data_IF_623051909048
#
_entry.id   IF_623051909048
#
_cell.length_a   1.000
_cell.length_b   1.000
_cell.length_c   1.000
_cell.angle_alpha   90.00
_cell.angle_beta   90.00
_cell.angle_gamma   90.00
#
_symmetry.space_group_name_H-M   'P 1'
#
loop_
_entity.id
_entity.type
_entity.pdbx_description
1 polymer ?
#
# COMPACT_ATOMS: atom_id res chain seq x y z
N UNK A 1 -21.65 -14.82 -4.00
CA UNK A 1 -21.32 -13.43 -3.32
C UNK A 1 -20.26 -12.70 -4.74
N UNK A 2 -20.55 -11.91 -5.44
CA UNK A 2 -19.88 -11.55 -6.77
C UNK A 2 -18.77 -10.90 -6.49
N UNK A 3 -17.14 -11.42 -6.92
CA UNK A 3 -15.94 -10.45 -7.05
C UNK A 3 -15.74 -10.46 -8.41
N UNK A 4 -15.66 -8.82 -8.86
CA UNK A 4 -15.10 -8.63 -10.16
C UNK A 4 -15.58 -9.58 -11.21
N UNK A 5 -16.88 -9.07 -11.61
CA UNK A 5 -17.94 -10.68 -11.94
C UNK A 5 -17.87 -12.08 -12.02
N UNK A 6 -17.69 -12.52 -10.98
CA UNK A 6 -17.46 -13.48 -11.04
C UNK A 6 -18.72 -14.27 -9.85
N UNK A 7 -19.42 -15.12 -9.77
CA UNK A 7 -20.31 -15.51 -8.43
C UNK A 7 -19.58 -16.08 -7.84
N UNK A 8 -19.23 -16.54 -6.73
CA UNK A 8 -18.47 -17.46 -5.42
C UNK A 8 -19.67 -18.15 -4.94
N UNK A 9 -20.38 -19.11 -4.95
CA UNK A 9 -20.69 -20.07 -3.79
C UNK A 9 -19.99 -20.15 -2.91
N UNK A 10 -20.75 -19.72 -1.55
CA UNK A 10 -20.45 -19.77 -0.31
C UNK A 10 -19.66 -21.39 -0.29
N UNK A 11 -20.60 -22.62 -0.69
CA UNK A 11 -20.50 -23.71 -0.76
C UNK A 11 -19.22 -24.16 -1.77
N UNK A 12 -18.69 -23.54 -2.22
CA UNK A 12 -17.56 -23.67 -3.58
C UNK A 12 -15.95 -23.35 -2.88
N UNK A 13 -16.13 -22.34 -1.77
CA UNK A 13 -15.35 -21.86 -1.26
C UNK A 13 -13.90 -23.34 -0.71
N UNK A 14 -14.17 -24.05 -0.62
CA UNK A 14 -13.13 -25.12 -0.44
C UNK A 14 -12.82 -25.66 -2.28
N UNK A 15 -13.16 -25.69 -2.50
CA UNK A 15 -13.16 -26.19 -4.25
C UNK A 15 -12.42 -24.91 -5.39
N UNK A 16 -12.12 -23.81 -4.53
CA UNK A 16 -11.68 -22.41 -5.64
C UNK A 16 -10.34 -22.95 -6.00
N UNK A 17 -10.05 -22.98 -6.89
CA UNK A 17 -8.52 -23.29 -7.52
C UNK A 17 -7.69 -22.27 -6.90
N UNK A 18 -5.91 -22.48 -7.02
CA UNK A 18 -4.85 -21.23 -6.46
C UNK A 18 -4.99 -19.86 -7.22
N UNK A 19 -5.39 -20.08 -8.89
CA UNK A 19 -5.63 -18.45 -9.06
C UNK A 19 -6.57 -17.96 -8.77
N UNK A 20 -7.51 -18.21 -8.60
CA UNK A 20 -9.07 -17.96 -7.93
C UNK A 20 -8.27 -17.10 -6.32
N UNK A 21 -7.83 -17.92 -5.80
CA UNK A 21 -7.58 -17.75 -4.12
C UNK A 21 -6.43 -16.25 -3.92
N UNK A 22 -5.74 -16.87 -4.99
CA UNK A 22 -4.66 -15.73 -5.11
C UNK A 22 -5.09 -14.07 -5.86
N UNK A 23 -6.35 -14.03 -6.68
CA UNK A 23 -6.99 -12.85 -7.21
C UNK A 23 -8.07 -12.27 -5.55
N UNK A 24 -8.44 -13.14 -5.20
CA UNK A 24 -9.59 -12.93 -4.22
C UNK A 24 -8.45 -11.90 -2.76
N UNK A 25 -7.18 -12.73 -2.44
CA UNK A 25 -5.84 -11.87 -1.57
C UNK A 25 -5.17 -11.03 -2.05
N UNK A 26 -5.52 -10.65 -3.51
CA UNK A 26 -4.81 -9.79 -3.68
C UNK A 26 -5.91 -8.11 -3.60
N UNK A 27 -7.09 -8.61 -4.37
CA UNK A 27 -8.36 -7.61 -4.12
C UNK A 27 -8.44 -7.09 -3.13
N UNK A 28 -8.16 -7.96 -1.97
CA UNK A 28 -8.25 -8.04 -0.30
C UNK A 28 -7.16 -7.14 0.21
N UNK A 29 -5.87 -6.93 -0.15
CA UNK A 29 -4.54 -6.45 -0.05
C UNK A 29 -4.92 -4.51 -0.53
N UNK A 30 -5.00 -5.16 -1.80
CA UNK A 30 -5.67 -3.87 -2.71
C UNK A 30 -6.55 -2.91 -1.80
N UNK A 31 -7.85 -3.19 -1.15
CA UNK A 31 -8.68 -2.69 -1.00
C UNK A 31 -8.13 -2.18 0.58
N UNK A 32 -8.01 -3.34 1.27
CA UNK A 32 -7.41 -2.71 2.64
C UNK A 32 -6.32 -1.82 2.88
N UNK A 33 -5.28 -1.57 1.88
CA UNK A 33 -4.36 -0.67 1.84
C UNK A 33 -5.17 0.55 1.76
N UNK A 34 -5.95 0.77 0.48
CA UNK A 34 -6.66 1.92 0.15
C UNK A 34 -7.51 2.85 1.37
N UNK A 35 -8.60 1.53 1.99
CA UNK A 35 -9.01 1.72 3.22
C UNK A 35 -7.95 2.85 4.38
N UNK A 36 -6.83 1.64 4.53
CA UNK A 36 -5.75 2.16 5.59
C UNK A 36 -5.16 3.70 5.25
N UNK A 37 -4.90 3.86 3.85
CA UNK A 37 -4.14 5.26 3.47
C UNK A 37 -5.43 6.19 3.89
N UNK A 38 -6.21 5.71 3.25
CA UNK A 38 -7.91 6.74 3.19
C UNK A 38 -7.65 7.10 4.94
N UNK A 39 -8.04 6.00 5.92
CA UNK A 39 -8.05 6.41 7.03
C UNK A 39 -6.88 6.76 7.90
N UNK A 40 -5.60 6.45 7.75
CA UNK A 40 -4.68 7.23 8.23
C UNK A 40 -4.35 8.84 7.53
N UNK A 41 -4.58 8.67 6.29
CA UNK A 41 -4.80 10.21 6.23
C UNK A 41 -5.14 11.15 6.76
N UNK A 42 -6.51 11.01 6.84
CA UNK A 42 -7.89 11.45 7.26
C UNK A 42 -7.46 12.08 9.20
N UNK A 43 -6.45 10.87 9.68
CA UNK A 43 -5.79 11.29 10.92
C UNK A 43 -5.09 12.26 10.94
N UNK A 44 -3.83 12.33 10.44
CA UNK A 44 -2.62 13.07 10.03
C UNK A 44 -2.87 14.53 9.59
N UNK A 45 -3.69 14.71 8.54
CA UNK A 45 -4.32 16.10 8.14
C UNK A 45 -5.85 15.74 8.16
N UNK A 46 -6.76 16.30 9.34
CA UNK A 46 -7.88 16.09 9.66
C UNK A 46 -8.61 17.63 9.29
N UNK A 47 -7.56 18.60 9.16
CA UNK A 47 -8.12 19.90 8.33
C UNK A 47 -8.55 19.57 6.53
N UNK A 48 -7.83 19.16 6.08
CA UNK A 48 -7.95 18.50 4.74
C UNK A 48 -9.09 17.81 4.12
N UNK A 49 -9.69 17.26 5.52
CA UNK A 49 -10.71 16.50 5.24
C UNK A 49 -12.14 17.19 6.08
N UNK A 50 -12.23 18.50 6.10
CA UNK A 50 -13.08 19.58 6.48
C UNK A 50 -14.04 20.15 5.22
N UNK A 51 -13.23 20.19 4.18
CA UNK A 51 -13.46 20.94 3.09
C UNK A 51 -13.35 20.62 1.64
N UNK A 52 -12.58 19.36 1.50
CA UNK A 52 -12.00 19.07 0.18
C UNK A 52 -12.34 17.08 0.49
N UNK A 53 -13.01 16.57 0.58
CA UNK A 53 -12.86 15.42 0.99
C UNK A 53 -12.72 14.42 -0.21
N UNK A 54 -13.38 15.34 -1.72
CA UNK A 54 -13.14 14.90 -2.81
C UNK A 54 -11.83 14.77 -3.63
N UNK A 55 -11.30 16.21 -3.38
CA UNK A 55 -9.99 16.12 -3.70
C UNK A 55 -8.98 15.61 -3.37
N UNK A 56 -8.91 15.40 -2.02
CA UNK A 56 -8.16 14.24 -1.05
C UNK A 56 -8.25 12.97 -1.60
N UNK A 57 -9.53 12.76 -1.29
CA UNK A 57 -9.57 11.45 -2.42
C UNK A 57 -9.18 10.88 -3.75
N UNK A 58 -9.59 11.85 -4.32
CA UNK A 58 -8.76 12.00 -6.04
C UNK A 58 -7.18 11.67 -5.94
N UNK A 59 -6.77 12.34 -4.85
CA UNK A 59 -4.81 12.83 -4.68
C UNK A 59 -4.80 10.97 -4.20
N UNK A 60 -5.56 10.04 -3.38
CA UNK A 60 -5.49 9.25 -2.70
C UNK A 60 -5.30 8.22 -3.82
N UNK A 61 -6.64 8.28 -4.43
CA UNK A 61 -7.33 7.06 -5.77
C UNK A 61 -5.90 7.09 -6.40
N UNK A 62 -4.93 8.15 -7.11
CA UNK A 62 -4.06 8.41 -8.35
C UNK A 62 -2.93 7.33 -7.86
N UNK A 63 -2.71 7.30 -6.81
CA UNK A 63 -1.73 6.00 -5.66
C UNK A 63 -2.15 4.51 -6.28
N UNK A 64 -3.11 4.43 -6.92
CA UNK A 64 -3.47 3.11 -7.54
C UNK A 64 -3.43 2.92 -8.90
N UNK A 65 -2.90 2.16 -9.57
CA UNK A 65 -3.32 1.97 -11.07
C UNK A 65 -4.89 1.76 -11.15
N UNK A 66 -5.33 2.86 -12.60
CA UNK A 66 -6.73 2.71 -12.78
C UNK A 66 -7.51 4.11 -13.33
N UNK A 67 -8.44 3.60 -13.77
CA UNK A 67 -9.55 4.90 -14.30
C UNK A 67 -10.56 5.23 -13.12
N UNK A 68 -10.11 6.62 -12.54
CA UNK A 68 -10.26 7.49 -11.68
C UNK A 68 -11.90 7.65 -11.77
N UNK A 69 -12.71 7.02 -12.40
CA UNK A 69 -14.20 7.22 -12.80
C UNK A 69 -14.39 5.91 -12.49
N UNK A 70 -13.76 4.59 -12.35
CA UNK A 70 -14.86 3.67 -11.99
C UNK A 70 -14.35 3.27 -10.48
N UNK A 71 -15.18 2.84 -9.86
CA UNK A 71 -14.81 1.75 -8.12
C UNK A 71 -14.04 1.22 -8.73
N UNK A 72 -13.01 0.87 -8.05
CA UNK A 72 -12.23 0.05 -7.75
C UNK A 72 -12.68 -2.03 -8.06
N UNK A 73 -13.78 -2.08 -7.47
CA UNK A 73 -14.91 -3.22 -8.26
C UNK A 73 -15.14 -3.11 -9.69
N UNK A 74 -14.66 -2.87 -10.30
CA UNK A 74 -15.10 -2.50 -11.83
C UNK A 74 -14.05 -3.00 -12.76
N UNK A 75 -12.55 -2.47 -12.25
CA UNK A 75 -11.65 -3.07 -13.30
C UNK A 75 -11.65 -4.41 -13.11
N UNK A 76 -10.79 -4.79 -14.84
CA UNK A 76 -10.22 -6.09 -14.82
C UNK A 76 -8.98 -6.56 -14.33
N UNK A 77 -8.97 -7.99 -13.81
CA UNK A 77 -7.93 -8.37 -12.71
C UNK A 77 -6.59 -7.92 -13.63
N UNK A 78 -5.92 -7.28 -12.72
CA UNK A 78 -4.55 -7.02 -13.82
C UNK A 78 -4.13 -8.17 -14.74
N UNK A 79 -3.66 -8.58 -15.64
CA UNK A 79 -2.72 -9.53 -16.29
C UNK A 79 -0.94 -9.24 -15.70
N UNK A 80 -0.62 -8.37 -15.07
CA UNK A 80 0.76 -7.75 -14.66
C UNK A 80 0.80 -7.02 -13.55
N UNK A 81 1.78 -7.13 -12.43
CA UNK A 81 1.78 -5.85 -11.60
C UNK A 81 2.24 -4.67 -11.89
N UNK A 82 1.25 -3.76 -11.69
CA UNK A 82 1.21 -2.11 -11.92
C UNK A 82 1.67 -1.59 -10.48
N UNK A 83 1.55 -0.40 -10.47
CA UNK A 83 1.40 0.79 -9.80
C UNK A 83 2.59 0.43 -8.98
N UNK A 84 2.58 0.59 -7.88
CA UNK A 84 3.72 0.87 -6.56
C UNK A 84 4.27 -0.97 -6.83
N UNK A 85 3.38 -1.81 -7.23
CA UNK A 85 3.69 -3.32 -7.31
C UNK A 85 4.83 -3.47 -8.54
N UNK A 86 4.61 -2.91 -9.04
CA UNK A 86 5.54 -2.64 -10.96
C UNK A 86 6.92 -3.23 -10.39
N UNK A 87 7.20 -3.84 -10.98
CA UNK A 87 8.88 -4.35 -11.14
C UNK A 87 9.86 -3.61 -11.98
N UNK A 88 9.06 -2.88 -12.73
CA UNK A 88 9.80 -1.71 -13.72
C UNK A 88 9.93 -0.64 -12.81
N UNK A 89 10.94 -0.15 -13.18
CA UNK A 89 11.35 1.69 -12.09
C UNK A 89 10.18 2.59 -12.53
N UNK A 90 10.91 2.56 -13.67
CA UNK A 90 10.14 3.46 -14.37
C UNK A 90 8.76 4.23 -14.36
N UNK A 91 7.57 3.12 -14.10
CA UNK A 91 6.20 3.20 -14.44
C UNK A 91 6.06 3.02 -13.07
N UNK A 92 6.79 2.70 -11.97
CA UNK A 92 6.78 2.57 -10.42
C UNK A 92 6.80 3.72 -10.03
N UNK A 93 7.46 4.83 -10.81
CA UNK A 93 8.12 6.06 -10.20
C UNK A 93 6.86 6.72 -10.23
N UNK A 94 6.22 7.23 -11.26
CA UNK A 94 4.60 7.72 -10.99
C UNK A 94 4.20 7.23 -9.94
N UNK A 95 3.83 6.32 -9.55
CA UNK A 95 2.76 5.83 -8.39
C UNK A 95 3.89 6.25 -7.08
N UNK A 96 5.33 6.41 -6.93
CA UNK A 96 6.03 6.85 -5.50
C UNK A 96 5.96 8.07 -5.37
N UNK A 97 6.03 9.10 -6.78
CA UNK A 97 6.16 10.06 -6.65
C UNK A 97 4.31 10.83 -6.13
N UNK A 98 3.69 10.34 -6.47
CA UNK A 98 2.19 10.25 -6.11
C UNK A 98 1.84 9.77 -4.61
N UNK A 99 2.55 8.58 -3.86
CA UNK A 99 2.21 8.45 -2.67
C UNK A 99 3.49 9.47 -1.66
N UNK A 100 4.42 10.07 -1.90
CA UNK A 100 5.62 10.88 -1.65
C UNK A 100 4.75 11.82 -1.73
N UNK A 101 4.05 12.65 -2.67
CA UNK A 101 3.18 14.09 -2.46
C UNK A 101 2.45 13.60 -1.60
N UNK A 102 1.73 12.71 -1.26
CA UNK A 102 0.44 12.91 0.21
C UNK A 102 1.30 12.46 0.89
N UNK A 103 2.34 12.09 1.52
CA UNK A 103 3.17 11.57 2.94
C UNK A 103 3.75 12.59 3.32
N UNK A 104 4.50 13.34 2.14
CA UNK A 104 5.43 14.53 2.39
C UNK A 104 5.20 15.73 3.43
N UNK A 105 3.46 16.08 3.35
CA UNK A 105 2.58 17.09 3.76
C UNK A 105 2.01 16.48 5.29
N UNK A 106 2.56 15.39 5.96
CA UNK A 106 1.98 14.67 6.85
C UNK A 106 3.15 15.31 8.07
N UNK A 107 2.03 15.24 9.32
CA UNK A 107 3.33 15.93 10.06
C UNK A 107 4.20 14.68 10.40
N UNK A 108 5.59 15.17 11.33
CA UNK A 108 6.57 14.27 11.20
C UNK A 108 7.20 13.58 10.08
N UNK A 109 6.63 14.17 9.03
CA UNK A 109 7.86 13.70 8.00
C UNK A 109 8.95 14.30 7.86
N UNK A 110 9.96 13.17 8.03
CA UNK A 110 11.61 13.11 7.69
C UNK A 110 12.10 14.23 6.66
N UNK A 111 12.87 14.79 6.85
CA UNK A 111 13.69 16.10 5.65
C UNK A 111 14.13 15.62 4.70
N UNK A 112 14.50 14.22 5.18
CA UNK A 112 15.20 13.57 3.59
C UNK A 112 13.78 12.85 2.46
N UNK A 113 12.69 13.14 2.92
CA UNK A 113 11.73 12.54 2.39
C UNK A 113 10.63 14.08 2.08
N UNK A 114 11.16 15.01 2.27
CA UNK A 114 10.34 16.51 1.82
C UNK A 114 10.75 16.82 0.54
N UNK A 115 12.04 16.48 0.09
CA UNK A 115 12.42 16.26 -1.46
C UNK A 115 11.70 15.36 -2.11
N UNK A 116 11.40 16.03 -3.71
CA UNK A 116 10.82 15.59 -4.46
C UNK A 116 12.00 14.20 -5.35
N UNK A 117 11.69 13.26 -5.68
CA UNK A 117 12.30 11.98 -6.72
C UNK A 117 12.58 13.38 -7.94
N UNK A 118 14.10 13.29 -8.39
CA UNK A 118 14.44 14.06 -9.37
C UNK A 118 14.35 13.45 -11.02
N UNK A 119 14.00 14.06 -11.43
CA UNK A 119 13.28 13.56 -13.07
C UNK A 119 13.97 12.36 -13.87
N UNK A 120 15.83 12.61 -13.50
CA UNK A 120 16.63 11.31 -13.73
C UNK A 120 17.03 10.77 -12.48
N UNK A 121 16.01 10.00 -11.68
CA UNK A 121 16.75 9.37 -10.95
C UNK A 121 17.24 7.72 -11.58
N UNK A 122 18.14 7.27 -10.77
CA UNK A 122 18.08 5.89 -11.27
C UNK A 122 17.39 4.78 -10.56
N UNK A 123 17.22 3.76 -11.31
CA UNK A 123 16.66 2.66 -10.45
C UNK A 123 16.77 2.74 -8.88
N UNK A 124 17.93 3.08 -8.37
CA UNK A 124 18.13 2.16 -7.06
C UNK A 124 17.79 3.97 -6.04
N UNK A 125 17.74 4.88 -6.45
CA UNK A 125 17.09 6.07 -6.15
C UNK A 125 15.52 5.73 -5.45
N UNK A 126 15.16 5.20 -6.92
CA UNK A 126 13.23 4.91 -6.77
C UNK A 126 13.37 3.93 -5.43
N UNK A 127 13.83 2.45 -5.31
CA UNK A 127 13.46 1.99 -4.77
C UNK A 127 13.84 2.30 -3.15
N UNK A 128 14.95 2.81 -3.14
CA UNK A 128 15.84 3.69 -2.15
C UNK A 128 14.53 4.39 -1.38
N UNK A 129 13.40 5.00 -2.45
CA UNK A 129 12.71 6.32 -2.06
C UNK A 129 11.21 5.28 -1.61
N UNK A 130 11.02 4.16 -1.89
CA UNK A 130 9.78 3.38 -2.06
C UNK A 130 10.40 2.75 -0.64
N UNK A 131 11.24 2.02 -0.18
CA UNK A 131 11.38 1.86 1.16
C UNK A 131 11.22 2.64 2.32
N UNK A 132 11.78 4.12 1.91
CA UNK A 132 11.90 5.06 2.94
C UNK A 132 10.15 5.51 3.34
N UNK A 133 9.51 5.47 2.32
CA UNK A 133 8.04 5.84 1.93
C UNK A 133 7.32 5.01 3.03
N UNK A 134 7.50 3.78 2.44
CA UNK A 134 7.09 2.53 3.10
C UNK A 134 7.19 2.22 5.09
N UNK A 135 8.66 2.40 5.26
CA UNK A 135 8.42 2.72 6.64
C UNK A 135 7.89 3.89 7.44
N UNK A 136 7.95 4.68 6.97
CA UNK A 136 7.40 6.20 7.15
C UNK A 136 5.89 6.16 7.45
N UNK A 137 5.22 5.15 6.34
CA UNK A 137 3.83 5.18 6.66
C UNK A 137 3.33 4.04 7.54
N UNK A 138 4.11 2.93 8.17
CA UNK A 138 4.05 1.97 8.41
C UNK A 138 4.27 2.45 9.96
N UNK A 139 5.57 2.97 10.63
CA UNK A 139 5.34 4.04 11.45
C UNK A 139 4.28 4.83 12.08
N UNK A 140 4.06 5.51 10.55
CA UNK A 140 2.55 6.48 11.12
C UNK A 140 1.47 5.82 11.56
N UNK A 141 1.16 4.59 11.22
CA UNK A 141 0.26 4.02 11.29
C UNK A 141 0.12 3.41 12.31
N UNK A 142 1.02 3.11 12.65
CA UNK A 142 1.53 1.97 13.97
C UNK A 142 1.00 3.23 15.38
N UNK A 143 1.98 4.43 15.12
CA UNK A 143 1.71 5.63 16.26
C UNK A 143 0.46 5.97 16.46
N UNK A 144 -0.34 6.26 15.34
CA UNK A 144 -1.65 6.45 15.27
C UNK A 144 -2.80 5.42 15.50
N UNK A 145 -2.63 4.41 15.08
CA UNK A 145 -3.97 3.46 15.54
C UNK A 145 -3.30 2.33 16.20
N UNK A 146 -1.77 2.24 16.72
CA UNK A 146 -1.48 0.65 17.59
C UNK A 146 -1.25 -0.34 17.18
N UNK A 147 -1.30 0.07 15.99
CA UNK A 147 -1.28 -1.89 15.18
C UNK A 147 -0.51 -1.44 13.94
N UNK A 148 -0.10 -2.20 13.08
CA UNK A 148 0.61 -3.16 11.99
C UNK A 148 -0.58 -2.48 10.98
N UNK A 149 -0.50 -2.07 10.03
CA UNK A 149 -1.05 -1.93 8.64
C UNK A 149 -1.05 -3.55 7.64
N UNK A 150 -2.24 -3.38 7.08
CA UNK A 150 -2.08 -4.26 6.20
C UNK A 150 -1.62 -4.04 4.56
N UNK A 151 0.13 -4.38 5.20
CA UNK A 151 1.11 -3.75 3.59
C UNK A 151 0.56 -4.78 2.62
N UNK A 152 0.61 -4.35 1.27
CA UNK A 152 0.15 -5.21 0.23
C UNK A 152 1.22 -6.04 -0.35
N UNK A 153 2.60 -4.83 -0.32
CA UNK A 153 3.88 -5.52 -0.98
C UNK A 153 4.27 -6.35 0.05
N UNK A 154 4.08 -6.77 1.06
CA UNK A 154 4.45 -8.24 1.30
C UNK A 154 4.94 -9.15 0.68
N UNK A 155 3.83 -9.37 -0.42
CA UNK A 155 4.04 -10.27 -1.60
C UNK A 155 5.33 -9.87 -2.66
N UNK A 156 5.90 -9.21 -2.67
CA UNK A 156 6.71 -8.73 -3.41
C UNK A 156 8.06 -7.96 -2.63
N UNK A 157 8.27 -7.51 -1.90
CA UNK A 157 9.49 -6.83 -1.30
C UNK A 157 10.14 -8.84 -0.35
N UNK A 158 11.27 -8.80 -1.18
CA UNK A 158 11.77 -9.66 -1.27
C UNK A 158 12.40 -10.03 0.20
N UNK A 159 12.25 -11.42 1.46
CA UNK A 159 12.58 -11.56 2.59
C UNK A 159 13.60 -10.15 3.17
N UNK A 160 14.17 -9.13 3.10
CA UNK A 160 14.77 -8.15 3.93
C UNK A 160 13.95 -7.32 3.88
N UNK A 161 13.10 -6.47 3.64
CA UNK A 161 12.55 -5.24 4.12
C UNK A 161 11.54 -5.26 5.63
N UNK A 162 10.82 -6.88 5.25
CA UNK A 162 9.90 -7.48 6.81
C UNK A 162 11.02 -7.13 8.13
N UNK A 163 11.86 -8.12 7.91
CA UNK A 163 13.21 -8.16 9.11
C UNK A 163 13.69 -6.83 9.65
N UNK A 164 13.67 -6.01 8.82
CA UNK A 164 14.24 -4.74 9.04
C UNK A 164 12.97 -3.43 9.59
N UNK A 165 11.90 -3.52 9.07
CA UNK A 165 10.49 -3.13 10.00
C UNK A 165 10.60 -3.53 11.03
N UNK A 166 10.47 -5.32 11.19
CA UNK A 166 10.21 -5.53 12.27
C UNK A 166 11.55 -5.67 13.59
N UNK A 167 12.39 -5.45 12.79
CA UNK A 167 13.72 -5.51 13.61
C UNK A 167 13.62 -3.80 14.82
N UNK A 168 13.32 -2.73 13.59
CA UNK A 168 13.14 -1.76 14.06
C UNK A 168 12.08 -1.20 15.14
N UNK A 169 10.74 -1.99 14.83
CA UNK A 169 9.53 -1.92 15.73
C UNK A 169 9.48 -3.28 16.91
N UNK A 170 10.55 -4.36 16.69
CA UNK A 170 11.47 -4.70 18.17
C UNK A 170 12.09 -3.93 19.02
N UNK A 171 12.61 -3.32 18.46
CA UNK A 171 13.37 -2.16 18.89
C UNK A 171 12.52 -0.85 20.52
N UNK A 172 11.36 -1.37 20.04
CA UNK A 172 10.65 -0.03 20.70
C UNK A 172 9.40 -1.09 22.04
N UNK A 173 8.84 -2.40 21.35
CA UNK A 173 8.04 -2.63 22.33
C UNK A 173 8.51 -4.49 22.92
N UNK A 174 7.63 -4.90 24.01
CA UNK A 174 7.57 -6.05 24.16
C UNK A 174 6.64 -7.17 24.03
N UNK A 175 6.17 -6.84 23.07
CA UNK A 175 5.03 -7.74 22.27
C UNK A 175 5.61 -8.95 21.05
N UNK A 176 5.37 -10.20 21.47
CA UNK A 176 5.67 -11.07 20.17
C UNK A 176 4.67 -11.09 19.04
N UNK A 177 4.82 -10.60 17.76
CA UNK A 177 3.89 -10.79 16.98
C UNK A 177 4.20 -12.11 16.02
N UNK A 178 3.38 -12.64 15.56
CA UNK A 178 3.72 -14.10 15.02
C UNK A 178 3.75 -14.23 13.65
N UNK A 179 5.16 -14.14 13.34
CA UNK A 179 5.90 -14.59 12.28
C UNK A 179 4.79 -15.38 11.13
N UNK A 180 3.81 -15.05 10.69
CA UNK A 180 3.58 -16.28 9.91
C UNK A 180 4.60 -16.98 8.51
N UNK A 181 5.73 -17.48 8.97
CA UNK A 181 6.44 -18.64 8.33
C UNK A 181 5.89 -19.59 7.06
N UNK A 182 5.81 -18.96 6.19
CA UNK A 182 5.68 -20.49 5.22
C UNK A 182 6.72 -21.27 5.05
N UNK A 183 6.08 -22.13 5.16
CA UNK A 183 7.50 -23.37 5.03
C UNK A 183 7.63 -23.35 3.20
N UNK A 184 9.15 -23.62 3.12
CA UNK A 184 9.61 -24.10 1.76
C UNK A 184 8.74 -24.22 0.06
#
# INVERSE_FOLDING_TARGET
VQFQDISISLAELTTIDQMMKSKILWDLYEHNFWFELVTLDHAMMPSLWLNRDSEQLDHIRQIFPGDSELTMCAEPFPQQNQGLGSSDFQSKREYIEKLWALLAVWPGCPSDLAEPIMPLASSSCVWAMEKKLAIFYVQSFFDTFGCCPFFPTLFQLHHRVTVQIVSNLLHYSPIPFLLCTFPE
#
